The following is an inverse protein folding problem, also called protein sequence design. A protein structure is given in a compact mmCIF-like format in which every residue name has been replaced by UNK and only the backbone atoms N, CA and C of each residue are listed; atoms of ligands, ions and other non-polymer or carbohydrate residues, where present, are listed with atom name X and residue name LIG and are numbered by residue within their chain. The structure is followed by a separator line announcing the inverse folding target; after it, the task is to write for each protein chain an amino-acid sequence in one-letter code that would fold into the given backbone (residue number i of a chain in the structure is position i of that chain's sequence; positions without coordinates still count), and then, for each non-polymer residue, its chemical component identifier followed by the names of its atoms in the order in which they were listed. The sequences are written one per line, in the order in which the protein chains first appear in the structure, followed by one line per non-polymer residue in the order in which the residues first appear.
data_IF_286614037089
#
_entry.id   IF_286614037089
#
_cell.length_a   1.000
_cell.length_b   1.000
_cell.length_c   1.000
_cell.angle_alpha   90.00
_cell.angle_beta   90.00
_cell.angle_gamma   90.00
#
_symmetry.space_group_name_H-M   'P 1'
#
loop_
_entity.id
_entity.type
_entity.pdbx_description
1 polymer ?
#
# COMPACT_ATOMS: atom_id res chain seq x y z
N UNK A 1 35.14 16.54 -4.23
CA UNK A 1 34.94 15.12 -4.18
C UNK A 1 33.68 14.91 -3.99
N UNK A 2 33.01 13.59 -4.78
CA UNK A 2 32.18 12.87 -4.67
C UNK A 2 31.32 12.09 -3.34
N UNK A 3 30.43 13.05 -2.96
CA UNK A 3 30.14 13.03 -1.41
C UNK A 3 28.67 12.31 -1.58
N UNK A 4 28.46 11.18 -1.11
CA UNK A 4 27.23 10.60 -0.83
C UNK A 4 26.12 11.45 -0.27
N UNK A 5 25.01 11.75 -0.62
CA UNK A 5 23.97 12.64 0.07
C UNK A 5 22.55 11.54 0.39
N UNK A 6 21.83 11.69 1.72
CA UNK A 6 20.38 10.75 1.50
C UNK A 6 19.59 11.73 0.46
N UNK A 7 19.18 10.72 -0.44
CA UNK A 7 18.18 10.73 -1.22
C UNK A 7 16.25 10.60 -1.02
N UNK A 8 16.17 9.71 -0.48
CA UNK A 8 14.90 9.32 0.04
C UNK A 8 14.82 8.02 1.18
N UNK A 9 14.03 8.04 2.44
CA UNK A 9 13.52 7.52 3.53
C UNK A 9 12.65 6.23 2.55
N UNK A 10 12.74 5.11 3.40
CA UNK A 10 12.06 3.89 3.32
C UNK A 10 11.38 3.38 4.43
N UNK A 11 10.46 2.73 4.34
CA UNK A 11 10.00 1.57 5.56
C UNK A 11 10.17 0.27 5.48
N UNK A 12 10.05 -0.15 3.95
CA UNK A 12 10.38 -1.16 2.86
C UNK A 12 11.92 -1.22 2.70
N UNK A 13 12.24 -2.31 2.54
CA UNK A 13 13.97 -2.81 1.82
C UNK A 13 13.05 -2.93 0.27
N UNK A 14 12.30 -3.23 0.17
CA UNK A 14 11.47 -3.52 -1.21
C UNK A 14 11.22 -2.47 -2.40
N UNK A 15 10.54 -1.40 -1.75
CA UNK A 15 9.90 0.04 -2.21
C UNK A 15 11.83 0.57 -2.19
N UNK A 16 12.92 0.32 -1.67
CA UNK A 16 14.01 1.00 -1.59
C UNK A 16 14.81 0.11 -2.87
N UNK A 17 15.18 -1.17 -2.88
CA UNK A 17 15.44 -1.49 -3.98
C UNK A 17 15.12 -1.44 -5.40
N UNK A 18 13.39 -0.99 -5.24
CA UNK A 18 13.18 -1.08 -6.87
C UNK A 18 13.45 0.23 -6.97
N UNK A 19 13.65 1.40 -6.28
CA UNK A 19 14.03 2.82 -7.13
C UNK A 19 15.46 2.76 -7.28
N UNK A 20 16.30 2.34 -6.47
CA UNK A 20 17.58 2.15 -6.66
C UNK A 20 17.57 1.30 -8.37
N UNK A 21 17.17 0.38 -8.07
CA UNK A 21 17.16 -0.33 -9.31
C UNK A 21 16.68 0.35 -10.74
N UNK A 22 15.65 1.75 -10.65
CA UNK A 22 15.08 2.27 -11.54
C UNK A 22 16.32 3.60 -11.97
N UNK A 23 16.94 3.77 -10.76
CA UNK A 23 18.26 4.97 -11.26
C UNK A 23 19.02 3.96 -11.88
N UNK A 24 19.29 2.40 -11.36
CA UNK A 24 20.45 2.15 -11.79
C UNK A 24 19.89 1.98 -13.68
N UNK A 25 18.98 1.28 -13.71
CA UNK A 25 18.37 1.36 -15.32
C UNK A 25 18.62 2.30 -16.19
N UNK A 26 18.68 3.89 -15.14
CA UNK A 26 18.75 4.97 -15.63
C UNK A 26 20.25 5.33 -16.02
N UNK A 27 20.78 4.51 -15.58
CA UNK A 27 22.32 4.92 -15.65
C UNK A 27 23.11 6.09 -14.19
N UNK A 28 22.04 5.57 -13.42
CA UNK A 28 22.81 6.63 -11.94
C UNK A 28 22.65 5.40 -11.08
N UNK A 29 24.53 5.84 -10.36
CA UNK A 29 24.94 4.73 -9.10
C UNK A 29 24.22 5.04 -7.71
N UNK A 30 23.75 4.39 -7.45
CA UNK A 30 22.90 4.80 -5.88
C UNK A 30 22.91 3.94 -5.01
N UNK A 31 23.10 3.97 -4.05
CA UNK A 31 23.60 2.77 -2.78
C UNK A 31 22.26 2.76 -1.23
N UNK A 32 22.44 1.67 -0.76
CA UNK A 32 21.42 1.77 0.29
C UNK A 32 21.62 1.75 1.39
N UNK A 33 21.40 2.31 2.83
CA UNK A 33 22.40 2.69 4.04
C UNK A 33 21.21 2.11 4.87
N UNK A 34 21.76 1.39 5.76
CA UNK A 34 21.10 0.89 6.91
C UNK A 34 19.85 -0.38 7.14
N UNK A 35 19.62 -0.52 5.30
CA UNK A 35 18.62 -2.18 5.27
C UNK A 35 19.08 -3.30 6.02
N UNK A 36 20.39 -3.99 6.18
CA UNK A 36 20.78 -5.20 7.14
C UNK A 36 20.28 -4.64 8.45
N UNK A 37 21.20 -3.64 8.71
CA UNK A 37 20.82 -3.03 10.27
C UNK A 37 18.99 -3.26 10.55
N UNK A 38 18.06 -2.55 9.94
CA UNK A 38 16.95 -2.62 10.29
C UNK A 38 16.08 -3.46 9.99
N UNK A 39 16.60 -4.16 9.27
CA UNK A 39 16.24 -6.10 9.01
C UNK A 39 16.12 -6.76 9.98
N UNK A 40 17.59 -6.87 10.97
CA UNK A 40 18.25 -7.41 11.97
C UNK A 40 16.97 -6.94 13.21
N UNK A 41 16.81 -5.42 13.44
CA UNK A 41 15.53 -5.04 14.39
C UNK A 41 15.28 -3.98 13.93
N UNK A 42 13.93 -3.96 13.73
CA UNK A 42 12.73 -3.19 13.68
C UNK A 42 13.25 -1.84 14.37
N UNK A 43 13.62 -2.10 15.35
CA UNK A 43 13.08 -0.54 16.25
C UNK A 43 14.28 0.31 15.88
N UNK A 44 15.16 -0.02 15.27
CA UNK A 44 16.32 0.85 14.96
C UNK A 44 15.87 2.05 13.74
N UNK A 45 15.10 1.14 12.85
CA UNK A 45 14.43 2.16 12.08
C UNK A 45 14.05 3.78 12.53
N UNK A 46 13.63 3.95 13.61
CA UNK A 46 13.68 5.35 14.38
C UNK A 46 14.98 5.86 14.48
N UNK A 47 16.15 5.54 14.91
CA UNK A 47 17.32 5.96 15.27
C UNK A 47 17.84 6.52 14.32
N UNK A 48 18.07 5.24 13.28
CA UNK A 48 18.85 5.32 11.85
C UNK A 48 18.35 6.25 10.65
N UNK A 49 16.47 6.74 11.38
CA UNK A 49 15.96 7.72 9.98
C UNK A 49 15.43 6.27 8.94
N UNK A 50 15.15 5.17 9.18
CA UNK A 50 14.67 4.08 8.26
C UNK A 50 15.99 3.87 7.25
N UNK A 51 15.44 3.18 6.22
CA UNK A 51 16.58 2.42 4.98
C UNK A 51 16.51 4.03 3.92
N UNK A 52 17.91 4.42 3.71
CA UNK A 52 18.11 5.01 3.07
C UNK A 52 18.75 5.30 1.68
N UNK A 53 18.10 5.51 0.57
CA UNK A 53 18.65 5.70 -0.91
C UNK A 53 19.37 6.53 -0.32
N UNK A 54 20.70 6.81 -1.12
CA UNK A 54 21.85 7.77 -1.53
C UNK A 54 22.02 7.74 -2.53
N UNK A 55 23.10 8.94 -2.89
CA UNK A 55 23.36 9.24 -4.69
C UNK A 55 24.34 10.11 -4.25
N UNK A 56 25.06 10.11 -5.30
CA UNK A 56 26.07 11.57 -5.20
C UNK A 56 25.12 12.81 -5.26
N UNK A 57 25.43 13.69 -4.67
CA UNK A 57 25.24 14.96 -4.34
C UNK A 57 24.98 16.22 -5.86
N UNK A 58 26.20 15.57 -6.75
CA UNK A 58 26.14 16.22 -7.98
C UNK A 58 25.18 16.13 -8.88
N UNK A 59 24.48 14.49 -8.59
CA UNK A 59 23.25 13.86 -9.78
C UNK A 59 21.98 13.58 -8.66
N UNK A 60 21.85 14.16 -7.32
CA UNK A 60 20.55 14.90 -6.97
C UNK A 60 19.40 14.54 -7.81
N UNK A 61 19.54 16.15 -8.21
CA UNK A 61 18.07 16.52 -9.75
C UNK A 61 18.11 15.74 -9.99
N UNK A 62 19.03 15.24 -11.11
CA UNK A 62 19.12 13.89 -11.63
C UNK A 62 18.08 12.47 -11.19
N UNK A 63 18.78 12.49 -10.14
CA UNK A 63 17.88 10.96 -9.12
C UNK A 63 16.40 11.29 -9.12
N UNK A 64 15.66 12.74 -8.86
CA UNK A 64 14.60 13.69 -9.12
C UNK A 64 13.56 13.10 -9.98
N UNK A 65 14.17 13.51 -10.91
CA UNK A 65 13.78 13.64 -12.29
C UNK A 65 13.55 12.32 -12.84
N UNK A 66 14.82 11.33 -12.72
CA UNK A 66 14.78 9.85 -13.03
C UNK A 66 13.20 9.56 -12.68
N UNK A 67 13.23 9.04 -11.07
CA UNK A 67 11.83 8.83 -10.36
C UNK A 67 10.80 9.73 -10.46
N UNK A 68 10.43 10.46 -11.22
CA UNK A 68 9.41 11.30 -11.18
C UNK A 68 8.61 10.49 -12.23
N UNK A 69 9.48 10.86 -13.48
CA UNK A 69 9.43 10.53 -14.57
C UNK A 69 9.24 9.06 -14.90
N UNK A 70 9.60 7.97 -14.00
CA UNK A 70 8.81 6.91 -13.62
C UNK A 70 7.73 6.69 -13.25
N UNK A 71 7.51 7.25 -12.14
CA UNK A 71 6.06 7.33 -11.97
C UNK A 71 5.00 8.05 -12.59
N UNK A 72 5.21 9.09 -13.75
CA UNK A 72 4.09 9.16 -13.92
C UNK A 72 4.04 8.78 -14.64
N UNK A 73 4.93 7.98 -15.75
CA UNK A 73 4.45 6.96 -16.88
C UNK A 73 4.03 5.57 -16.24
N UNK A 74 4.70 5.07 -15.25
CA UNK A 74 3.57 3.91 -14.29
C UNK A 74 2.31 4.10 -14.26
N UNK A 75 1.45 5.22 -14.24
CA UNK A 75 0.30 5.05 -14.70
C UNK A 75 -0.59 4.27 -15.69
N UNK A 76 -0.19 3.16 -16.03
CA UNK A 76 -0.74 1.79 -16.44
C UNK A 76 -1.94 1.58 -15.67
N UNK A 77 -2.79 2.30 -15.53
CA UNK A 77 -4.42 2.00 -15.14
C UNK A 77 -4.38 0.29 -15.54
N UNK A 78 -3.91 -0.73 -14.48
CA UNK A 78 -4.45 -1.95 -14.39
C UNK A 78 -5.71 -1.95 -15.08
N UNK A 79 -6.16 -2.39 -15.71
CA UNK A 79 -7.41 -2.36 -16.10
C UNK A 79 -7.84 -3.81 -15.59
N UNK A 80 -8.40 -3.27 -14.36
CA UNK A 80 -9.44 -4.51 -13.82
C UNK A 80 -10.60 -5.06 -14.06
N UNK A 81 -10.51 -6.04 -13.87
CA UNK A 81 -12.44 -6.28 -14.30
C UNK A 81 -12.98 -6.31 -13.37
N UNK A 82 -13.87 -5.28 -14.13
CA UNK A 82 -15.06 -4.70 -12.83
C UNK A 82 -16.10 -6.02 -12.55
N UNK A 83 -16.06 -7.19 -13.00
CA UNK A 83 -16.98 -8.36 -13.31
C UNK A 83 -16.13 -9.60 -12.97
N UNK A 84 -16.63 -10.35 -11.75
CA UNK A 84 -15.79 -11.84 -11.36
C UNK A 84 -17.38 -12.78 -11.83
N UNK A 85 -16.62 -13.91 -12.54
CA UNK A 85 -17.59 -14.71 -12.94
C UNK A 85 -18.64 -15.31 -12.19
N UNK A 86 -18.08 -15.81 -10.75
CA UNK A 86 -18.94 -15.83 -9.73
C UNK A 86 -19.15 -14.99 -8.53
N UNK A 87 -19.93 -14.16 -8.54
CA UNK A 87 -20.25 -13.30 -7.75
C UNK A 87 -20.82 -13.49 -6.15
N UNK A 88 -20.06 -13.22 -4.89
CA UNK A 88 -20.93 -13.90 -3.52
C UNK A 88 -22.43 -13.50 -3.77
N UNK A 89 -22.71 -12.07 -4.51
CA UNK A 89 -24.12 -11.67 -4.33
C UNK A 89 -25.00 -11.12 -6.00
N UNK A 90 -25.97 -11.54 -5.28
CA UNK A 90 -26.85 -11.42 -6.22
C UNK A 90 -27.09 -10.02 -7.79
N UNK A 91 -26.21 -9.06 -6.54
CA UNK A 91 -26.98 -7.62 -6.55
C UNK A 91 -25.30 -6.62 -7.27
N UNK A 92 -25.26 -5.55 -7.93
CA UNK A 92 -24.60 -4.92 -8.59
C UNK A 92 -23.91 -3.85 -7.88
N UNK A 93 -23.32 -2.83 -7.58
CA UNK A 93 -23.11 -1.51 -7.30
C UNK A 93 -23.76 -0.61 -7.67
N UNK A 94 -24.49 0.12 -7.16
CA UNK A 94 -25.79 1.05 -7.68
C UNK A 94 -25.02 2.45 -8.42
N UNK A 95 -23.69 2.69 -8.21
CA UNK A 95 -22.87 3.59 -8.55
C UNK A 95 -21.65 3.25 -9.63
N UNK A 96 -21.67 2.03 -9.87
CA UNK A 96 -20.61 1.49 -11.28
C UNK A 96 -20.85 0.13 -12.11
N UNK A 97 -22.57 -0.29 -11.09
CA UNK A 97 -22.48 -1.52 -12.01
C UNK A 97 -21.33 -2.73 -11.49
N UNK A 98 -20.54 -2.64 -11.27
CA UNK A 98 -19.58 -4.00 -10.48
C UNK A 98 -20.54 -4.94 -9.60
N UNK A 99 -20.40 -6.18 -10.31
CA UNK A 99 -20.82 -7.17 -9.28
C UNK A 99 -19.52 -7.49 -7.99
N UNK A 100 -18.48 -6.86 -7.97
CA UNK A 100 -17.53 -7.25 -7.18
C UNK A 100 -17.75 -6.20 -5.70
N UNK A 101 -18.52 -7.17 -4.83
CA UNK A 101 -18.69 -6.44 -3.54
C UNK A 101 -17.96 -7.26 -2.44
N UNK A 102 -18.01 -7.15 -1.21
CA UNK A 102 -18.02 -7.20 -0.01
C UNK A 102 -18.88 -6.40 0.71
N UNK A 103 -19.27 -7.22 1.99
CA UNK A 103 -20.24 -7.20 3.10
C UNK A 103 -19.29 -6.89 4.03
N UNK A 104 -19.39 -5.51 4.92
CA UNK A 104 -18.84 -5.34 6.22
C UNK A 104 -19.00 -5.97 7.30
N UNK A 105 -17.93 -7.05 8.28
CA UNK A 105 -18.16 -7.85 8.62
C UNK A 105 -17.89 -7.21 10.38
N UNK A 106 -18.78 -6.01 10.58
CA UNK A 106 -18.49 -5.17 11.54
C UNK A 106 -19.63 -5.65 12.85
N UNK A 107 -19.19 -6.69 13.50
CA UNK A 107 -20.13 -7.42 14.50
C UNK A 107 -20.72 -5.95 15.59
N UNK A 108 -20.59 -5.00 15.30
CA UNK A 108 -21.63 -3.98 16.20
C UNK A 108 -21.51 -3.76 17.56
N UNK A 109 -21.78 -2.78 18.05
CA UNK A 109 -21.77 -2.74 19.52
C UNK A 109 -22.44 -4.19 20.59
N UNK A 110 -23.05 -4.90 19.97
CA UNK A 110 -23.93 -5.62 20.87
C UNK A 110 -23.27 -7.21 20.81
N UNK A 111 -22.35 -7.39 20.56
CA UNK A 111 -21.00 -8.16 20.65
C UNK A 111 -20.11 -8.36 21.62
N UNK A 112 -20.02 -7.51 22.31
CA UNK A 112 -18.65 -7.63 23.47
C UNK A 112 -20.24 -7.74 24.82
N UNK A 113 -21.20 -7.23 24.39
CA UNK A 113 -22.13 -7.33 25.77
C UNK A 113 -22.66 -8.66 25.95
N UNK A 114 -23.08 -9.20 24.30
CA UNK A 114 -23.35 -11.11 24.56
C UNK A 114 -22.73 -11.63 24.86
N UNK A 115 -21.19 -11.51 24.99
CA UNK A 115 -20.09 -12.12 25.46
C UNK A 115 -20.50 -12.08 26.85
N UNK A 116 -20.38 -11.04 27.33
CA UNK A 116 -20.35 -10.69 29.05
C UNK A 116 -21.62 -11.07 29.96
N UNK A 117 -22.81 -11.03 28.78
CA UNK A 117 -24.28 -11.53 29.76
C UNK A 117 -24.21 -12.98 29.37
N UNK A 118 -24.21 -13.56 28.07
CA UNK A 118 -24.84 -14.97 28.07
C UNK A 118 -23.80 -15.92 27.56
N UNK A 119 -22.08 -15.41 27.49
CA UNK A 119 -21.14 -16.60 27.10
C UNK A 119 -20.65 -16.65 26.30
N UNK A 120 -21.52 -16.31 25.24
CA UNK A 120 -21.38 -16.61 24.05
C UNK A 120 -21.60 -15.53 23.04
N UNK A 121 -20.72 -15.34 22.34
CA UNK A 121 -20.25 -14.08 20.76
C UNK A 121 -21.44 -14.44 19.98
N UNK A 122 -22.90 -13.49 20.39
CA UNK A 122 -23.72 -13.25 19.39
C UNK A 122 -23.36 -12.15 18.12
N UNK A 123 -23.02 -12.75 16.88
CA UNK A 123 -23.02 -11.45 15.32
C UNK A 123 -24.49 -11.28 15.03
N UNK A 124 -24.24 -9.98 15.00
CA UNK A 124 -25.80 -9.26 13.99
C UNK A 124 -25.07 -9.53 12.72
N UNK A 125 -25.95 -10.02 11.62
CA UNK A 125 -25.39 -9.73 10.36
C UNK A 125 -25.73 -7.56 9.94
N UNK A 126 -24.84 -7.79 9.12
CA UNK A 126 -24.69 -6.22 8.53
C UNK A 126 -25.34 -6.12 7.27
N UNK A 127 -25.99 -4.99 7.08
CA UNK A 127 -26.85 -4.25 5.94
C UNK A 127 -25.85 -3.88 5.03
N UNK A 128 -24.59 -3.60 5.30
CA UNK A 128 -23.69 -2.20 4.42
C UNK A 128 -22.58 -3.43 3.96
N UNK A 129 -23.27 -2.57 2.42
CA UNK A 129 -21.66 -3.36 1.07
C UNK A 129 -21.07 -2.45 1.00
N UNK A 130 -19.71 -2.61 0.42
CA UNK A 130 -18.98 -1.73 -0.20
C UNK A 130 -18.29 -2.21 -1.50
N UNK A 131 -18.38 -1.41 -2.80
CA UNK A 131 -17.82 -2.05 -3.79
C UNK A 131 -16.26 -1.48 -4.12
N UNK A 132 -15.60 -2.71 -4.54
CA UNK A 132 -14.24 -2.68 -4.63
C UNK A 132 -13.56 -1.91 -5.68
N UNK A 133 -14.49 -1.65 -6.84
CA UNK A 133 -14.09 -0.57 -7.52
C UNK A 133 -14.35 0.51 -7.80
N UNK A 134 -15.31 1.10 -7.12
CA UNK A 134 -15.83 2.71 -6.70
C UNK A 134 -15.78 3.22 -5.40
N UNK A 135 -15.31 2.31 -4.49
CA UNK A 135 -15.29 2.62 -2.51
C UNK A 135 -16.88 2.87 -2.45
N UNK A 136 -17.92 2.49 -3.29
CA UNK A 136 -19.22 3.29 -3.10
C UNK A 136 -19.69 2.27 -1.69
N UNK A 137 -20.77 2.69 -0.59
CA UNK A 137 -20.90 2.12 0.43
C UNK A 137 -22.73 2.58 0.16
N UNK A 138 -23.47 1.18 0.27
CA UNK A 138 -24.55 1.04 0.22
C UNK A 138 -25.50 -0.03 1.15
N UNK A 139 -26.51 -0.34 1.26
CA UNK A 139 -27.62 -1.42 1.81
C UNK A 139 -28.25 -1.29 0.60
N UNK A 140 -28.28 -3.00 1.02
CA UNK A 140 -28.96 -3.71 -0.33
C UNK A 140 -30.08 -4.36 0.33
#
# INVERSE_FOLDING_TARGET
MATLVQFKYYTNSLEANRDKQILKNNGLESFIANEQTIQSDWLLSQALGGIQLQVFDDEKEKAIEIINNFLENEHTSLEVEHTILNPEFDFTCPKCGSNHLYRDENPGGLFGVSLLVLGFPLKAPSHLYHCYYCNNEFQA
#
